data_IF_780864813683
#
_entry.id   IF_780864813683
#
_cell.length_a   1.000
_cell.length_b   1.000
_cell.length_c   1.000
_cell.angle_alpha   90.00
_cell.angle_beta   90.00
_cell.angle_gamma   90.00
#
_symmetry.space_group_name_H-M   'P 1'
#
loop_
_entity.id
_entity.type
_entity.pdbx_description
1 polymer ?
#
# COMPACT_ATOMS: atom_id res chain seq x y z
N UNK A 1 11.39 24.60 -19.19
CA UNK A 1 10.45 24.19 -18.11
C UNK A 1 8.70 24.01 -18.47
N UNK A 2 8.53 24.64 -19.91
CA UNK A 2 7.21 24.65 -20.87
C UNK A 2 7.09 23.63 -21.56
N UNK A 3 7.56 22.06 -21.07
CA UNK A 3 7.52 20.97 -21.61
C UNK A 3 6.21 19.96 -20.62
N UNK A 4 5.27 19.33 -21.59
CA UNK A 4 4.45 18.23 -21.01
C UNK A 4 5.62 17.70 -20.06
N UNK A 5 5.52 17.21 -18.60
CA UNK A 5 5.63 17.06 -17.85
C UNK A 5 4.48 16.38 -16.92
N UNK A 6 4.30 14.88 -16.31
CA UNK A 6 3.50 14.03 -15.38
C UNK A 6 4.26 13.99 -14.21
N UNK A 7 3.81 13.90 -13.10
CA UNK A 7 3.96 13.94 -11.73
C UNK A 7 3.16 12.73 -11.02
N UNK A 8 4.03 11.93 -10.63
CA UNK A 8 3.47 10.23 -10.16
C UNK A 8 4.42 10.45 -8.97
N UNK A 9 3.56 9.53 -7.87
CA UNK A 9 3.89 9.02 -6.60
C UNK A 9 5.17 8.47 -6.70
N UNK A 10 6.14 8.33 -5.66
CA UNK A 10 7.14 7.12 -5.67
C UNK A 10 6.60 5.60 -6.04
N UNK A 11 5.51 5.46 -5.04
CA UNK A 11 5.21 4.27 -4.87
C UNK A 11 4.39 3.64 -5.96
N UNK A 12 4.03 4.29 -6.92
CA UNK A 12 3.27 4.21 -8.19
C UNK A 12 4.52 3.96 -9.40
N UNK A 13 5.51 4.55 -9.16
CA UNK A 13 6.79 4.29 -10.41
C UNK A 13 7.50 3.31 -9.55
N UNK A 14 7.54 2.78 -8.51
CA UNK A 14 8.30 1.46 -8.02
C UNK A 14 7.47 0.41 -8.22
N UNK A 15 6.18 0.78 -8.81
CA UNK A 15 5.66 -0.58 -8.66
C UNK A 15 5.44 -0.95 -10.74
N UNK A 16 5.91 0.01 -10.95
CA UNK A 16 6.16 -0.57 -12.71
C UNK A 16 6.72 -1.82 -12.71
N UNK A 17 8.26 -1.42 -12.58
CA UNK A 17 9.05 -2.46 -12.87
C UNK A 17 8.40 -4.11 -12.50
N UNK A 18 7.80 -4.22 -11.46
CA UNK A 18 7.42 -5.39 -11.38
C UNK A 18 6.16 -6.04 -11.93
N UNK A 19 5.32 -4.69 -12.48
CA UNK A 19 4.03 -5.04 -13.78
C UNK A 19 4.34 -5.48 -15.03
N UNK A 20 5.75 -4.84 -15.32
CA UNK A 20 6.42 -5.09 -16.31
C UNK A 20 7.10 -6.53 -16.56
N UNK A 21 7.63 -6.69 -15.77
CA UNK A 21 8.52 -8.21 -15.40
C UNK A 21 7.30 -9.37 -14.76
N UNK A 22 6.57 -9.39 -14.05
CA UNK A 22 5.53 -10.63 -13.95
C UNK A 22 3.95 -10.34 -14.41
N UNK A 23 4.09 -9.14 -15.37
CA UNK A 23 2.56 -8.69 -16.08
C UNK A 23 1.48 -8.45 -14.96
N UNK A 24 0.73 -7.41 -16.34
CA UNK A 24 -0.74 -6.83 -15.03
C UNK A 24 -1.66 -7.68 -14.76
N UNK A 25 -1.86 -8.94 -14.82
CA UNK A 25 -2.63 -9.76 -14.51
C UNK A 25 -2.13 -10.54 -13.06
N UNK A 26 -1.30 -10.27 -12.65
CA UNK A 26 -0.26 -10.53 -11.66
C UNK A 26 -0.50 -9.93 -10.48
N UNK A 27 -0.35 -8.59 -11.08
CA UNK A 27 -0.32 -7.20 -10.29
C UNK A 27 -1.91 -7.30 -9.50
N UNK A 28 -2.93 -7.58 -10.95
CA UNK A 28 -4.28 -7.37 -10.20
C UNK A 28 -4.86 -8.65 -9.57
N UNK A 29 -4.24 -9.98 -9.52
CA UNK A 29 -4.57 -10.62 -8.84
C UNK A 29 -4.27 -10.83 -7.51
N UNK A 30 -3.72 -9.38 -7.05
CA UNK A 30 -3.86 -8.89 -5.38
C UNK A 30 -4.29 -7.83 -5.28
N UNK A 31 -5.26 -7.46 -4.37
CA UNK A 31 -6.39 -6.34 -4.22
C UNK A 31 -7.55 -6.60 -4.47
N UNK A 32 -8.72 -5.64 -4.62
CA UNK A 32 -9.65 -5.49 -5.49
C UNK A 32 -10.01 -5.39 -7.00
N UNK A 33 -11.24 -5.77 -7.35
CA UNK A 33 -11.69 -5.97 -8.75
C UNK A 33 -10.92 -4.22 -9.61
N UNK A 34 -11.56 -3.42 -8.48
CA UNK A 34 -11.46 -1.92 -8.89
C UNK A 34 -9.88 -1.37 -8.06
N UNK A 35 -9.58 -1.80 -7.06
CA UNK A 35 -8.40 -1.22 -6.47
C UNK A 35 -6.97 -2.04 -6.36
N UNK A 36 -6.35 -2.91 -7.68
CA UNK A 36 -5.51 -3.47 -7.63
C UNK A 36 -4.18 -3.46 -7.44
N UNK A 37 -3.63 -4.08 -6.40
CA UNK A 37 -1.85 -4.42 -6.45
C UNK A 37 -1.99 -4.52 -4.41
N UNK A 38 -0.92 -3.84 -4.39
CA UNK A 38 -0.39 -3.80 -2.96
C UNK A 38 -0.54 -2.12 -2.86
N UNK A 39 -0.52 -2.03 -1.60
CA UNK A 39 0.22 -0.14 -1.15
C UNK A 39 0.54 -0.64 0.65
N UNK A 40 1.91 0.62 0.29
CA UNK A 40 2.15 1.01 1.46
C UNK A 40 1.39 1.22 2.59
N UNK A 41 1.20 1.11 3.57
CA UNK A 41 0.54 1.53 4.74
C UNK A 41 1.65 2.11 5.84
N UNK A 42 1.72 3.54 5.92
CA UNK A 42 2.24 3.94 7.14
C UNK A 42 1.25 4.27 8.63
N UNK A 43 1.60 2.85 9.74
CA UNK A 43 0.96 3.05 10.64
C UNK A 43 2.11 4.49 11.56
N UNK A 44 1.27 4.96 12.53
CA UNK A 44 1.63 5.35 13.29
C UNK A 44 0.84 6.31 14.57
N UNK A 45 1.05 6.43 15.87
CA UNK A 45 0.40 7.21 17.09
C UNK A 45 0.26 6.20 17.74
N UNK A 46 -1.17 5.31 18.06
CA UNK A 46 -1.20 4.86 19.49
C UNK A 46 -1.85 3.12 18.64
N UNK A 47 -0.33 2.94 18.21
CA UNK A 47 0.04 0.90 17.70
C UNK A 47 0.81 0.60 18.36
N UNK A 48 0.92 -0.40 19.22
CA UNK A 48 1.78 -1.06 19.32
C UNK A 48 3.49 -1.07 18.91
N UNK A 49 3.27 -1.61 17.67
CA UNK A 49 4.08 -1.65 16.16
C UNK A 49 3.98 0.01 15.21
N UNK A 50 4.17 0.73 15.82
CA UNK A 50 4.41 1.40 14.44
C UNK A 50 5.29 1.12 13.38
N UNK A 51 4.74 1.82 11.75
CA UNK A 51 5.92 1.49 10.90
C UNK A 51 4.93 1.62 9.62
N UNK A 52 5.64 0.87 8.83
CA UNK A 52 4.97 0.53 7.29
C UNK A 52 4.83 -0.58 7.20
N UNK A 53 3.65 -1.19 6.37
CA UNK A 53 3.59 -2.19 5.82
C UNK A 53 2.66 -2.31 5.03
N UNK A 54 3.05 -3.21 3.89
CA UNK A 54 3.30 -3.19 2.70
C UNK A 54 2.04 -5.11 2.93
N UNK A 55 0.24 -4.34 2.31
CA UNK A 55 -0.88 -5.31 2.23
C UNK A 55 -1.46 -5.06 0.95
N UNK A 56 -2.07 -5.82 0.67
CA UNK A 56 -2.75 -5.52 -0.41
C UNK A 56 -4.25 -4.78 -0.58
N UNK A 57 -4.74 -4.25 -1.43
CA UNK A 57 -5.59 -3.01 -1.60
C UNK A 57 -7.11 -4.50 -0.93
N UNK A 58 -7.42 -3.29 -0.24
CA UNK A 58 -9.11 -4.01 0.29
C UNK A 58 -8.53 -4.38 1.50
N UNK A 59 -7.56 -4.77 2.31
CA UNK A 59 -7.45 -5.40 3.34
C UNK A 59 -7.74 -3.93 4.51
N UNK A 60 -8.86 -4.74 5.27
CA UNK A 60 -9.34 -3.99 6.19
C UNK A 60 -8.39 -3.46 7.40
N UNK A 61 -8.69 -2.22 8.17
CA UNK A 61 -8.06 -0.98 8.87
C UNK A 61 -8.01 -2.14 10.23
N UNK A 62 -9.02 -2.97 10.59
CA UNK A 62 -9.13 -4.28 11.40
C UNK A 62 -7.86 -4.83 11.64
N UNK A 63 -7.54 -5.95 10.20
CA UNK A 63 -6.32 -6.37 9.89
C UNK A 63 -4.94 -5.89 9.88
N UNK A 64 -5.24 -4.47 9.38
CA UNK A 64 -4.00 -4.16 9.40
C UNK A 64 -3.52 -3.69 10.92
N UNK A 65 -4.69 -3.07 12.07
CA UNK A 65 -4.11 -2.87 12.87
C UNK A 65 -3.53 -3.88 14.10
N UNK A 66 -4.28 -5.09 13.66
CA UNK A 66 -3.94 -6.17 14.20
C UNK A 66 -2.75 -7.07 13.52
N UNK A 67 -2.29 -7.05 12.96
CA UNK A 67 -1.15 -7.40 12.26
C UNK A 67 0.24 -6.63 12.90
N UNK A 68 -0.48 -4.92 13.68
CA UNK A 68 0.68 -4.20 14.50
C UNK A 68 0.22 -4.20 15.82
N UNK A 69 -0.13 -5.33 16.05
CA UNK A 69 -0.51 -5.54 17.56
C UNK A 69 -1.81 -4.44 18.48
N UNK A 70 -2.62 -4.39 17.39
CA UNK A 70 -3.64 -3.81 18.01
C UNK A 70 -4.12 -2.10 17.93
N UNK A 71 -5.06 -1.55 18.63
CA UNK A 71 -4.86 -0.34 18.68
C UNK A 71 -4.62 -0.17 20.76
N UNK A 72 -3.67 0.52 20.75
CA UNK A 72 -3.36 1.22 22.37
C UNK A 72 -4.56 2.22 22.49
N UNK A 73 -5.23 1.66 23.58
CA UNK A 73 -6.53 2.75 24.26
C UNK A 73 -4.95 4.02 25.28
N UNK A 74 -5.76 5.17 24.79
CA UNK A 74 -5.16 6.11 25.77
C UNK A 74 -4.89 5.80 26.98
N UNK A 75 -3.83 6.03 27.43
CA UNK A 75 -3.82 6.30 29.23
C UNK A 75 -3.77 7.51 29.70
#
# INVERSE_FOLDING_TARGET
FGQPTLINNVETLANIPLIINEGAEAYKALGTEQSTGTRLFCLSGSVPRPGVYEVAMGTTLRSLFDVAGGIEADQ
#
